data_IF_466977698648
#
_entry.id   IF_466977698648
#
_cell.length_a   1.000
_cell.length_b   1.000
_cell.length_c   1.000
_cell.angle_alpha   90.00
_cell.angle_beta   90.00
_cell.angle_gamma   90.00
#
_symmetry.space_group_name_H-M   'P 1'
#
loop_
_entity.id
_entity.type
_entity.pdbx_description
1 polymer ?
#
# COMPACT_ATOMS: atom_id res chain seq x y z
N UNK A 1 -17.99 45.77 25.12
CA UNK A 1 -18.09 45.03 23.67
C UNK A 1 -19.30 44.88 23.10
N UNK A 2 -19.44 45.55 21.62
CA UNK A 2 -20.37 45.71 21.42
C UNK A 2 -20.81 44.75 20.65
N UNK A 3 -22.02 45.25 20.08
CA UNK A 3 -22.84 44.11 19.25
C UNK A 3 -22.58 43.48 17.94
N UNK A 4 -21.87 44.47 17.28
CA UNK A 4 -21.23 44.01 15.99
C UNK A 4 -20.00 43.32 16.67
N UNK A 5 -19.15 43.42 17.52
CA UNK A 5 -17.80 42.99 18.01
C UNK A 5 -18.60 41.19 18.43
N UNK A 6 -19.56 40.95 19.34
CA UNK A 6 -20.32 40.07 19.56
C UNK A 6 -20.66 39.00 17.62
N UNK A 7 -21.32 39.33 17.30
CA UNK A 7 -21.33 38.85 15.61
C UNK A 7 -20.09 38.46 15.07
N UNK A 8 -19.15 39.32 15.25
CA UNK A 8 -17.79 39.52 14.72
C UNK A 8 -16.85 37.65 15.43
N UNK A 9 -17.16 37.76 16.26
CA UNK A 9 -16.50 36.66 17.29
C UNK A 9 -17.30 35.25 17.32
N UNK A 10 -18.86 35.40 16.91
CA UNK A 10 -19.81 34.37 16.63
C UNK A 10 -19.26 33.94 15.57
N UNK A 11 -19.12 35.06 14.24
CA UNK A 11 -19.09 34.21 12.92
C UNK A 11 -17.59 33.59 12.91
N UNK A 12 -16.44 34.76 13.42
CA UNK A 12 -15.60 33.61 13.87
C UNK A 12 -15.10 32.30 14.75
N UNK A 13 -15.87 32.10 15.39
CA UNK A 13 -16.36 30.91 16.17
C UNK A 13 -16.60 29.70 15.30
N UNK A 14 -17.58 29.94 14.52
CA UNK A 14 -18.87 29.15 13.83
C UNK A 14 -17.70 28.74 12.41
N UNK A 15 -16.71 29.95 11.96
CA UNK A 15 -15.93 29.79 10.84
C UNK A 15 -14.90 28.62 11.35
N UNK A 16 -13.98 28.75 12.71
CA UNK A 16 -13.03 28.04 13.31
C UNK A 16 -13.78 26.43 13.52
N UNK A 17 -15.19 26.25 14.18
CA UNK A 17 -15.99 24.92 13.95
C UNK A 17 -16.47 24.46 12.49
N UNK A 18 -16.34 24.85 11.77
CA UNK A 18 -16.63 24.81 10.31
C UNK A 18 -15.19 23.84 9.94
N UNK A 19 -14.08 24.66 9.85
CA UNK A 19 -12.68 24.12 9.56
C UNK A 19 -12.54 23.45 10.02
N UNK A 20 -12.47 22.99 11.32
CA UNK A 20 -11.86 21.58 12.30
C UNK A 20 -13.04 20.56 11.84
N UNK A 21 -14.40 20.64 11.52
CA UNK A 21 -15.62 19.81 11.04
C UNK A 21 -15.01 19.30 9.72
N UNK A 22 -14.73 20.37 8.92
CA UNK A 22 -14.49 19.66 7.11
C UNK A 22 -13.02 19.05 7.27
N UNK A 23 -12.06 19.28 8.35
CA UNK A 23 -11.03 19.00 8.74
C UNK A 23 -11.57 17.13 8.64
N UNK A 24 -12.15 17.42 9.89
CA UNK A 24 -12.32 16.01 10.79
C UNK A 24 -12.99 14.97 9.70
N UNK A 25 -13.96 15.96 9.33
CA UNK A 25 -14.53 14.94 8.45
C UNK A 25 -13.65 14.14 7.20
N UNK A 26 -12.76 15.18 6.53
CA UNK A 26 -11.63 14.65 5.58
C UNK A 26 -10.94 13.46 6.18
N UNK A 27 -10.33 13.49 7.68
CA UNK A 27 -9.06 12.43 7.80
C UNK A 27 -10.45 11.21 8.37
N UNK A 28 -11.41 11.64 8.37
CA UNK A 28 -12.33 10.58 9.29
C UNK A 28 -12.88 9.56 7.47
N UNK A 29 -13.28 10.36 6.33
CA UNK A 29 -13.61 9.69 5.29
C UNK A 29 -11.97 8.77 4.72
N UNK A 30 -10.63 9.35 4.46
CA UNK A 30 -9.57 9.15 3.90
C UNK A 30 -9.36 7.61 4.53
N UNK A 31 -9.81 7.47 6.39
CA UNK A 31 -9.45 6.42 7.28
C UNK A 31 -10.36 5.68 6.83
N UNK A 32 -11.43 5.65 6.32
CA UNK A 32 -12.89 4.33 6.10
C UNK A 32 -12.48 4.15 4.54
N UNK A 33 -12.23 4.66 3.94
CA UNK A 33 -12.25 4.80 2.28
C UNK A 33 -10.79 3.78 1.59
N UNK A 34 -9.57 4.30 2.43
CA UNK A 34 -8.26 3.73 2.13
C UNK A 34 -7.93 1.93 2.59
N UNK A 35 -8.13 2.23 3.81
CA UNK A 35 -8.42 0.26 3.84
C UNK A 35 -8.96 -0.56 3.22
N UNK A 36 -9.90 -0.33 3.14
CA UNK A 36 -11.14 -0.79 2.41
C UNK A 36 -10.55 -1.03 0.78
N UNK A 37 -10.31 -0.11 0.26
CA UNK A 37 -9.40 0.04 -0.90
C UNK A 37 -8.55 -0.89 -1.14
N UNK A 38 -7.25 -0.46 -0.38
CA UNK A 38 -6.38 -1.37 -0.09
C UNK A 38 -5.80 -3.25 -0.15
N UNK A 39 -6.88 -3.41 1.06
CA UNK A 39 -7.61 -5.04 0.90
C UNK A 39 -7.96 -5.24 -0.20
N UNK A 40 -9.09 -4.48 -0.62
CA UNK A 40 -9.63 -4.96 -2.25
C UNK A 40 -8.90 -5.24 -3.49
N UNK A 41 -7.79 -3.98 -3.25
CA UNK A 41 -6.52 -4.70 -4.35
C UNK A 41 -5.68 -6.36 -3.77
N UNK A 42 -5.11 -5.75 -2.46
CA UNK A 42 -4.37 -7.15 -1.86
C UNK A 42 -5.25 -8.87 -2.41
N UNK A 43 -6.67 -8.36 -1.93
CA UNK A 43 -7.25 -9.56 -2.05
C UNK A 43 -6.85 -10.04 -4.15
N UNK A 44 -7.53 -9.25 -4.49
CA UNK A 44 -7.49 -8.84 -5.82
C UNK A 44 -6.14 -9.51 -6.80
N UNK A 45 -5.13 -9.26 -6.07
CA UNK A 45 -3.91 -9.47 -6.21
C UNK A 45 -3.73 -11.04 -5.98
N UNK A 46 -4.04 -11.77 -4.58
CA UNK A 46 -4.26 -13.32 -4.01
C UNK A 46 -4.88 -13.84 -5.16
N UNK A 47 -6.31 -13.73 -5.53
CA UNK A 47 -6.81 -13.90 -6.62
C UNK A 47 -6.19 -14.21 -8.06
N UNK A 48 -6.14 -13.51 -8.39
CA UNK A 48 -4.75 -13.71 -9.64
C UNK A 48 -4.22 -14.59 -9.31
N UNK A 49 -2.99 -14.16 -8.31
CA UNK A 49 -1.85 -15.37 -8.13
C UNK A 49 -2.48 -16.68 -7.75
N UNK A 50 -3.80 -17.19 -7.17
CA UNK A 50 -4.32 -18.46 -7.29
C UNK A 50 -4.73 -18.98 -8.24
N UNK A 51 -5.14 -18.32 -9.16
CA UNK A 51 -5.45 -18.41 -10.94
C UNK A 51 -4.56 -18.73 -12.03
N UNK A 52 -3.25 -18.51 -11.10
CA UNK A 52 -1.58 -18.38 -12.13
C UNK A 52 -1.63 -17.34 -12.98
N UNK A 53 -2.44 -16.17 -13.24
CA UNK A 53 -2.62 -15.19 -13.57
C UNK A 53 -1.21 -14.02 -13.26
N UNK A 54 -0.38 -14.63 -13.26
CA UNK A 54 1.06 -13.63 -12.60
C UNK A 54 1.11 -12.38 -13.71
N UNK A 55 0.59 -12.76 -14.99
CA UNK A 55 1.65 -11.47 -16.05
C UNK A 55 0.55 -10.12 -15.62
N UNK A 56 -0.87 -10.99 -15.34
CA UNK A 56 -2.01 -9.23 -14.94
C UNK A 56 -1.69 -8.85 -13.59
N UNK A 57 -0.77 -9.57 -12.75
CA UNK A 57 -0.57 -9.09 -11.79
C UNK A 57 0.76 -8.15 -12.12
N UNK A 58 1.57 -8.48 -12.94
CA UNK A 58 2.68 -7.39 -13.50
C UNK A 58 2.45 -6.00 -13.80
N UNK A 59 1.27 -6.23 -14.62
CA UNK A 59 0.60 -5.29 -15.18
C UNK A 59 -0.20 -4.10 -14.47
N UNK A 60 -0.79 -4.22 -13.23
CA UNK A 60 -1.73 -3.65 -12.18
C UNK A 60 -1.15 -3.77 -11.44
N UNK A 61 0.14 -4.22 -10.84
CA UNK A 61 0.52 -4.01 -9.18
C UNK A 61 1.28 -2.75 -9.17
N UNK A 62 1.85 -2.07 -10.13
CA UNK A 62 2.76 -1.20 -10.35
C UNK A 62 1.83 0.47 -10.00
N UNK A 63 0.59 0.19 -10.34
CA UNK A 63 -0.08 1.29 -10.32
C UNK A 63 -0.69 1.01 -8.68
N UNK A 64 -1.17 0.37 -8.32
CA UNK A 64 -1.31 -0.26 -6.56
C UNK A 64 -0.26 0.37 -5.70
N UNK A 65 1.27 0.32 -6.55
CA UNK A 65 2.37 0.50 -5.31
C UNK A 65 2.30 1.78 -5.35
N UNK A 66 2.05 2.56 -6.49
CA UNK A 66 1.80 3.93 -6.22
C UNK A 66 0.74 4.60 -5.50
N UNK A 67 -0.47 4.15 -6.23
CA UNK A 67 -1.66 4.35 -4.71
C UNK A 67 -1.33 4.39 -3.40
N UNK A 68 -1.04 3.29 -3.10
CA UNK A 68 -0.69 2.63 -1.92
C UNK A 68 1.06 2.68 -1.11
N UNK A 69 1.80 3.35 -1.81
CA UNK A 69 3.23 3.63 -1.18
C UNK A 69 3.58 2.78 -0.08
N UNK A 70 4.61 2.16 0.32
CA UNK A 70 4.98 1.46 1.22
C UNK A 70 4.31 0.18 1.91
N UNK A 71 3.24 -0.28 1.25
CA UNK A 71 2.47 -1.05 1.82
C UNK A 71 3.66 -2.78 1.12
N UNK A 72 3.93 -3.68 1.71
CA UNK A 72 4.92 -4.59 1.57
C UNK A 72 3.87 -5.43 0.59
N UNK A 73 2.49 -6.24 1.02
CA UNK A 73 1.40 -7.14 0.54
C UNK A 73 1.94 -6.80 -1.02
N UNK A 74 1.55 -5.72 -1.36
CA UNK A 74 1.86 -5.31 -3.21
C UNK A 74 2.86 -5.54 -3.79
N UNK A 75 4.43 -5.50 -2.88
CA UNK A 75 5.57 -5.38 -3.26
C UNK A 75 5.77 -7.12 -3.32
N UNK A 76 5.29 -7.61 -2.24
CA UNK A 76 5.37 -9.09 -2.23
C UNK A 76 4.86 -9.84 -3.66
N UNK A 77 3.26 -9.27 -3.61
CA UNK A 77 2.80 -10.07 -4.60
C UNK A 77 3.59 -9.64 -6.18
N UNK A 78 3.79 -8.30 -6.50
CA UNK A 78 5.22 -8.19 -7.10
C UNK A 78 5.90 -9.29 -7.59
N UNK A 79 6.55 -9.52 -6.32
CA UNK A 79 8.19 -10.01 -6.24
C UNK A 79 7.65 -12.07 -6.06
N UNK A 80 6.73 -11.96 -5.83
CA UNK A 80 6.04 -13.48 -6.35
C UNK A 80 5.58 -13.59 -7.79
N UNK A 81 5.15 -12.85 -8.22
CA UNK A 81 4.66 -12.72 -9.54
C UNK A 81 5.89 -13.14 -10.70
N UNK A 82 6.96 -12.31 -10.50
CA UNK A 82 8.09 -11.96 -10.94
C UNK A 82 8.73 -13.29 -11.21
N UNK A 83 8.95 -14.04 -9.44
CA UNK A 83 9.32 -15.25 -9.62
C UNK A 83 8.60 -16.73 -10.08
N UNK A 84 7.61 -16.41 -9.96
CA UNK A 84 6.85 -17.71 -10.85
C UNK A 84 6.87 -17.51 -12.30
N UNK A 85 7.13 -16.26 -13.32
CA UNK A 85 7.67 -16.03 -14.44
C UNK A 85 8.70 -15.96 -14.47
N UNK A 86 9.27 -16.84 -13.78
CA UNK A 86 11.07 -17.02 -14.04
C UNK A 86 11.91 -15.44 -13.96
N UNK A 87 11.33 -14.83 -14.00
CA UNK A 87 11.86 -13.06 -13.76
C UNK A 87 12.99 -12.93 -12.27
N UNK A 88 13.80 -14.43 -12.26
CA UNK A 88 14.48 -14.46 -10.76
C UNK A 88 15.18 -13.05 -9.97
N UNK A 89 16.14 -12.40 -11.07
CA UNK A 89 16.72 -11.37 -10.71
C UNK A 89 16.17 -10.40 -10.17
N UNK A 90 15.17 -9.98 -10.58
CA UNK A 90 14.10 -8.96 -10.78
C UNK A 90 13.22 -9.27 -9.12
N UNK A 91 13.28 -10.15 -9.27
CA UNK A 91 12.19 -11.06 -8.00
C UNK A 91 13.23 -11.12 -6.57
N UNK A 92 14.69 -11.46 -7.15
CA UNK A 92 15.33 -11.35 -5.88
C UNK A 92 15.48 -9.78 -5.04
N UNK A 93 15.53 -8.62 -6.18
CA UNK A 93 15.74 -7.24 -6.07
C UNK A 93 14.94 -6.96 -4.86
N UNK A 94 13.46 -7.22 -5.57
CA UNK A 94 12.36 -6.70 -4.58
C UNK A 94 12.52 -7.96 -3.06
N UNK A 95 12.74 -8.71 -3.23
CA UNK A 95 13.03 -9.33 -2.05
C UNK A 95 13.52 -8.97 -1.21
N UNK A 96 14.93 -8.74 -1.26
CA UNK A 96 15.96 -8.25 -1.05
C UNK A 96 15.62 -7.06 -0.31
N UNK A 97 14.96 -5.81 -0.81
CA UNK A 97 14.15 -4.62 -0.14
C UNK A 97 13.38 -5.04 0.48
N UNK A 98 12.33 -5.78 0.31
CA UNK A 98 11.41 -6.25 1.77
C UNK A 98 12.01 -6.92 3.12
N UNK A 99 13.04 -7.70 2.80
CA UNK A 99 13.73 -8.10 4.15
C UNK A 99 14.27 -7.13 5.08
N UNK A 100 14.51 -5.98 4.04
CA UNK A 100 15.49 -4.88 4.97
C UNK A 100 14.47 -3.33 5.36
N UNK A 101 13.35 -3.55 4.79
CA UNK A 101 12.24 -2.54 4.83
C UNK A 101 11.61 -3.16 6.17
N UNK A 102 11.44 -4.47 5.82
CA UNK A 102 10.07 -4.96 6.80
C UNK A 102 10.06 -6.22 7.40
N UNK A 103 10.80 -5.97 8.87
CA UNK A 103 11.34 -6.95 9.53
C UNK A 103 10.86 -8.33 9.68
N UNK A 104 9.23 -8.28 10.04
CA UNK A 104 8.44 -9.27 9.65
C UNK A 104 8.41 -9.65 8.46
N UNK A 105 8.80 -9.46 7.58
CA UNK A 105 8.69 -10.25 6.38
C UNK A 105 10.25 -10.95 6.16
N UNK A 106 11.43 -10.87 6.90
CA UNK A 106 12.35 -11.15 6.35
C UNK A 106 12.68 -12.53 6.56
N UNK A 107 12.34 -13.48 7.63
CA UNK A 107 12.46 -14.72 7.46
C UNK A 107 11.90 -15.41 5.89
N UNK A 108 10.95 -15.16 5.48
CA UNK A 108 9.81 -15.42 4.25
C UNK A 108 10.42 -14.95 3.18
N UNK A 109 11.07 -13.31 2.87
CA UNK A 109 11.98 -12.82 1.96
C UNK A 109 13.33 -13.52 1.47
N UNK A 110 13.78 -14.44 2.68
CA UNK A 110 15.36 -14.64 3.07
C UNK A 110 15.01 -16.29 2.29
N UNK A 111 13.65 -16.58 2.33
CA UNK A 111 13.72 -18.35 2.06
C UNK A 111 13.09 -18.43 0.57
N UNK A 112 12.58 -16.78 -0.33
CA UNK A 112 13.05 -16.86 -1.68
C UNK A 112 14.37 -16.26 -1.91
N UNK A 113 15.08 -15.81 -1.78
CA UNK A 113 16.16 -15.28 -1.94
C UNK A 113 17.01 -16.34 -2.38
N UNK A 114 17.48 -17.49 -1.08
CA UNK A 114 17.98 -18.62 -0.85
C UNK A 114 17.64 -19.51 -2.39
N UNK A 115 16.51 -19.58 -2.83
CA UNK A 115 15.46 -20.71 -3.56
C UNK A 115 15.79 -19.97 -5.01
N UNK A 116 16.14 -18.50 -4.84
CA UNK A 116 16.59 -18.40 -6.30
C UNK A 116 18.14 -18.00 -7.00
N UNK A 117 18.84 -18.17 -5.73
CA UNK A 117 20.28 -18.45 -5.77
C UNK A 117 20.53 -19.82 -5.98
N UNK A 118 20.27 -20.63 -5.37
CA UNK A 118 20.33 -21.76 -5.77
C UNK A 118 19.68 -22.53 -6.97
N UNK A 119 18.55 -22.12 -7.71
CA UNK A 119 18.01 -22.20 -8.98
C UNK A 119 19.05 -21.46 -10.10
N UNK A 120 19.60 -20.60 -9.70
CA UNK A 120 20.71 -19.72 -10.76
C UNK A 120 22.02 -20.69 -10.67
N UNK A 121 22.15 -21.27 -9.84
CA UNK A 121 23.53 -21.98 -9.88
C UNK A 121 23.55 -23.50 -10.59
N UNK A 122 22.38 -23.45 -11.13
CA UNK A 122 21.89 -24.91 -11.35
C UNK A 122 21.71 -24.99 -12.93
#
# INVERSE_FOLDING_TARGET
>A
MSIDDKINILFYLFGFFLLFFIFTLGINLKKKLFPNLLDSYVNKLTDWDNTGNHERILENVDRYIKMFPGDANLSWAKARALFKLDRLDEAKEIFTEISISEPLWKEDAEKYIVSISEKSTT
#
